data_IF_228683115998
#
_entry.id   IF_228683115998
#
_cell.length_a   1.000
_cell.length_b   1.000
_cell.length_c   1.000
_cell.angle_alpha   90.00
_cell.angle_beta   90.00
_cell.angle_gamma   90.00
#
_symmetry.space_group_name_H-M   'P 1'
#
loop_
_entity.id
_entity.type
_entity.pdbx_description
1 polymer ?
#
# COMPACT_ATOMS: atom_id res chain seq x y z
N UNK A 1 32.93 25.03 12.01
CA UNK A 1 31.45 25.08 12.44
C UNK A 1 30.60 24.28 11.27
N UNK A 2 30.36 23.45 11.73
CA UNK A 2 28.93 22.67 10.75
C UNK A 2 27.95 22.87 11.37
N UNK A 3 26.71 22.79 11.60
CA UNK A 3 25.69 22.29 10.40
C UNK A 3 24.84 23.38 9.21
N UNK A 4 25.10 23.01 8.30
CA UNK A 4 23.70 23.91 7.06
C UNK A 4 23.13 22.69 6.78
N UNK A 5 23.38 21.41 6.40
CA UNK A 5 22.78 20.08 5.64
C UNK A 5 22.03 19.71 6.39
N UNK A 6 21.38 19.76 7.26
CA UNK A 6 19.97 19.64 8.32
C UNK A 6 18.84 20.70 7.41
N UNK A 7 19.28 21.72 7.54
CA UNK A 7 18.25 22.74 7.24
C UNK A 7 17.60 22.59 5.61
N UNK A 8 18.79 22.02 4.91
CA UNK A 8 18.48 22.08 3.42
C UNK A 8 17.64 21.22 3.34
N UNK A 9 17.71 20.14 4.20
CA UNK A 9 16.79 18.88 3.98
C UNK A 9 15.37 19.10 4.62
N UNK A 10 15.00 20.08 5.59
CA UNK A 10 14.23 19.96 6.32
C UNK A 10 13.69 21.23 5.20
N UNK A 11 13.57 22.06 4.79
CA UNK A 11 13.31 22.83 4.29
C UNK A 11 12.70 21.97 2.30
N UNK A 12 13.63 21.14 2.25
CA UNK A 12 13.25 20.46 0.91
C UNK A 12 11.49 19.65 1.41
N UNK A 13 11.67 18.68 2.55
CA UNK A 13 10.47 18.80 2.95
C UNK A 13 9.31 19.13 2.94
N UNK A 14 9.49 20.27 3.38
CA UNK A 14 8.50 21.23 3.58
C UNK A 14 7.86 21.88 2.34
N UNK A 15 9.00 21.77 1.22
CA UNK A 15 8.45 22.62 -0.18
C UNK A 15 7.72 21.21 -1.01
N UNK A 16 8.14 19.69 -0.90
CA UNK A 16 7.62 18.82 -1.16
C UNK A 16 6.13 18.56 -0.64
N UNK A 17 5.49 18.79 0.15
CA UNK A 17 4.51 18.37 1.12
C UNK A 17 3.72 19.71 0.66
N UNK A 18 4.14 20.64 0.76
CA UNK A 18 3.62 22.02 0.07
C UNK A 18 2.81 22.04 -1.47
N UNK A 19 4.04 21.32 -2.27
CA UNK A 19 3.35 21.06 -3.35
C UNK A 19 2.63 19.67 -3.51
N UNK A 20 2.84 18.75 -2.62
CA UNK A 20 1.76 17.66 -2.40
C UNK A 20 0.22 18.19 -1.98
N UNK A 21 0.11 19.11 -0.93
CA UNK A 21 -1.00 19.83 -0.58
C UNK A 21 -1.53 20.96 -1.52
N UNK A 22 -0.85 21.20 -2.38
CA UNK A 22 -1.37 22.34 -3.76
C UNK A 22 -2.12 21.17 -4.45
N UNK A 23 -1.53 20.11 -4.85
CA UNK A 23 -1.53 18.82 -6.31
C UNK A 23 -3.22 18.31 -5.66
N UNK A 24 -3.05 17.92 -4.20
CA UNK A 24 -4.27 17.41 -3.83
C UNK A 24 -5.81 18.38 -3.53
N UNK A 25 -5.29 19.59 -3.47
CA UNK A 25 -6.48 20.63 -3.56
C UNK A 25 -6.96 21.04 -4.51
N UNK A 26 -5.68 20.82 -5.77
CA UNK A 26 -6.26 21.68 -6.86
C UNK A 26 -7.19 20.08 -7.67
N UNK A 27 -6.95 18.78 -7.44
CA UNK A 27 -8.21 17.81 -7.82
C UNK A 27 -9.50 17.61 -6.77
N UNK A 28 -9.17 17.96 -5.70
CA UNK A 28 -10.32 18.00 -4.80
C UNK A 28 -11.51 19.50 -5.87
N UNK A 29 -10.87 20.49 -6.24
CA UNK A 29 -11.51 21.46 -6.76
C UNK A 29 -12.12 20.63 -8.65
N UNK A 30 -11.17 19.87 -9.17
CA UNK A 30 -11.30 19.52 -10.30
C UNK A 30 -12.53 18.43 -9.91
N UNK A 31 -12.78 17.58 -9.57
CA UNK A 31 -13.50 16.69 -9.55
C UNK A 31 -14.79 16.97 -8.55
N UNK A 32 -14.75 18.38 -8.01
CA UNK A 32 -16.11 19.17 -6.90
C UNK A 32 -15.98 18.36 -5.62
N UNK A 33 -15.09 17.96 -5.26
CA UNK A 33 -14.86 16.75 -4.13
C UNK A 33 -14.48 18.10 -2.45
N UNK A 34 -15.29 17.87 -1.68
CA UNK A 34 -15.14 18.07 -0.75
C UNK A 34 -15.37 17.17 0.74
N UNK A 35 -14.80 17.80 1.97
CA UNK A 35 -13.85 16.82 3.10
C UNK A 35 -14.98 15.99 3.63
N UNK A 36 -16.38 16.79 3.17
CA UNK A 36 -17.87 15.54 3.52
C UNK A 36 -17.38 14.53 2.59
N UNK A 37 -17.41 14.18 1.29
CA UNK A 37 -17.13 13.70 0.14
C UNK A 37 -16.30 12.15 0.47
N UNK A 38 -15.45 12.90 1.10
CA UNK A 38 -14.01 12.01 1.33
C UNK A 38 -14.02 11.28 2.82
N UNK A 39 -15.16 11.69 3.55
CA UNK A 39 -15.72 11.23 4.82
C UNK A 39 -16.39 10.32 4.79
N UNK A 40 -17.72 10.70 3.80
CA UNK A 40 -18.95 9.73 3.70
C UNK A 40 -18.12 8.63 2.54
N UNK A 41 -17.44 8.62 2.27
CA UNK A 41 -16.53 7.46 1.21
C UNK A 41 -15.74 6.74 2.24
N UNK A 42 -15.83 6.79 3.48
CA UNK A 42 -14.86 6.21 4.82
C UNK A 42 -13.31 6.13 4.14
N UNK A 43 -12.70 7.78 3.37
CA UNK A 43 -11.56 7.95 3.60
C UNK A 43 -10.15 7.50 4.62
N UNK A 44 -10.72 7.92 6.18
CA UNK A 44 -10.05 8.66 7.04
C UNK A 44 -10.46 7.59 8.30
N UNK A 45 -11.61 6.16 7.85
CA UNK A 45 -12.11 5.27 9.12
C UNK A 45 -10.92 4.63 9.08
N UNK A 46 -10.74 4.04 10.58
CA UNK A 46 -9.60 3.00 10.99
C UNK A 46 -10.15 1.68 9.75
N UNK A 47 -9.18 1.40 8.51
CA UNK A 47 -9.37 0.49 7.59
C UNK A 47 -9.26 1.08 6.29
N UNK A 48 -9.79 2.57 5.98
CA UNK A 48 -9.60 2.94 4.58
C UNK A 48 -8.06 2.90 4.29
N UNK A 49 -6.87 2.79 5.19
CA UNK A 49 -5.70 2.25 5.01
C UNK A 49 -5.70 1.33 4.13
N UNK A 50 -6.65 -0.37 4.74
CA UNK A 50 -6.33 -1.38 3.80
C UNK A 50 -7.04 -1.46 2.66
N UNK A 51 -8.00 -0.18 2.07
CA UNK A 51 -9.12 -0.41 1.66
C UNK A 51 -8.39 0.05 0.16
N UNK A 52 -7.29 1.44 0.07
CA UNK A 52 -7.09 2.03 -0.61
C UNK A 52 -5.49 1.41 -1.23
N UNK A 53 -4.93 0.65 -0.40
CA UNK A 53 -3.74 -0.80 -0.38
C UNK A 53 -4.84 -1.58 -1.67
N UNK A 54 -5.13 -1.68 -2.72
CA UNK A 54 -4.88 -2.68 -3.62
C UNK A 54 -4.13 -3.17 -3.74
N UNK A 55 -3.30 -3.21 -3.20
CA UNK A 55 -2.29 -4.54 -2.50
C UNK A 55 -2.89 -5.36 -1.89
N UNK A 56 -3.45 -6.06 -2.22
CA UNK A 56 -4.26 -7.83 -1.36
C UNK A 56 -2.92 -7.70 -0.88
N UNK A 57 -3.37 -8.25 0.49
CA UNK A 57 -1.91 -8.87 1.39
C UNK A 57 -1.32 -9.82 0.19
N UNK A 58 -0.14 -9.88 -0.39
CA UNK A 58 0.28 -11.35 -0.56
C UNK A 58 0.40 -12.34 0.61
N UNK A 59 -0.65 -13.64 0.83
CA UNK A 59 -0.63 -14.19 1.68
C UNK A 59 0.48 -14.92 1.58
N UNK A 60 0.56 -15.50 0.39
CA UNK A 60 1.35 -16.48 0.31
C UNK A 60 2.65 -16.23 -0.99
N UNK A 61 3.61 -16.78 -0.87
CA UNK A 61 5.32 -16.29 -1.63
C UNK A 61 5.84 -17.50 -1.54
N UNK A 62 6.44 -18.00 -2.73
CA UNK A 62 7.19 -18.80 -2.67
C UNK A 62 8.89 -18.37 -3.23
N UNK A 63 10.16 -19.36 -3.12
CA UNK A 63 11.59 -18.54 -3.19
C UNK A 63 11.30 -17.83 -4.44
N UNK A 64 10.95 -18.31 -5.32
CA UNK A 64 11.15 -18.23 -7.06
C UNK A 64 10.28 -16.62 -7.55
N UNK A 65 9.58 -15.95 -6.61
CA UNK A 65 8.94 -14.72 -6.58
C UNK A 65 7.29 -14.83 -6.90
N UNK A 66 6.72 -16.18 -7.01
CA UNK A 66 5.61 -15.85 -7.05
C UNK A 66 4.81 -16.22 -6.11
N UNK A 67 3.63 -15.32 -6.04
CA UNK A 67 3.11 -14.80 -4.92
C UNK A 67 1.01 -15.07 -5.28
N UNK A 68 0.31 -15.46 -4.15
CA UNK A 68 -0.71 -15.12 -4.25
C UNK A 68 -1.58 -15.06 -3.21
N UNK A 69 -2.78 -14.11 -3.37
CA UNK A 69 -3.57 -13.50 -2.39
C UNK A 69 -4.75 -14.11 -1.51
N UNK A 70 -4.42 -15.90 -1.38
CA UNK A 70 -5.36 -16.37 -1.27
C UNK A 70 -6.90 -16.80 -1.81
N UNK A 71 -6.90 -16.07 -2.54
CA UNK A 71 -8.29 -16.13 -3.51
C UNK A 71 -8.41 -17.05 -4.88
N UNK A 72 -9.40 -17.50 -5.05
CA UNK A 72 -9.29 -18.73 -6.37
C UNK A 72 -8.89 -20.18 -6.12
N UNK A 73 -8.77 -20.79 -7.52
CA UNK A 73 -7.94 -21.97 -7.87
C UNK A 73 -6.53 -21.94 -7.12
N UNK A 74 -6.19 -23.24 -6.52
CA UNK A 74 -4.50 -22.99 -6.12
C UNK A 74 -3.57 -22.98 -7.43
N UNK A 75 -2.83 -22.16 -7.43
CA UNK A 75 -1.66 -21.78 -8.51
C UNK A 75 -1.07 -23.25 -8.73
N UNK A 76 -0.53 -23.45 -9.90
CA UNK A 76 0.30 -24.40 -10.02
C UNK A 76 1.62 -24.92 -9.16
N UNK A 77 2.47 -23.63 -8.80
CA UNK A 77 3.44 -23.46 -8.06
C UNK A 77 3.34 -24.46 -6.50
N UNK A 78 1.71 -23.80 -6.20
CA UNK A 78 1.68 -24.15 -4.60
C UNK A 78 0.74 -25.37 -4.47
N UNK A 79 0.28 -25.66 -5.90
CA UNK A 79 -0.31 -27.43 -6.05
C UNK A 79 0.40 -28.20 -5.83
N UNK A 80 2.15 -28.05 -6.48
CA UNK A 80 2.82 -29.40 -6.76
C UNK A 80 3.40 -28.73 -5.88
N UNK A 81 3.55 -27.97 -4.27
CA UNK A 81 4.28 -27.75 -3.15
C UNK A 81 3.39 -28.59 -2.14
N UNK A 82 2.09 -28.25 -2.56
CA UNK A 82 1.60 -29.26 -1.18
C UNK A 82 1.22 -30.35 -1.63
N UNK A 83 0.97 -31.27 -3.10
CA UNK A 83 1.17 -32.36 -3.46
C UNK A 83 2.88 -33.20 -3.63
N UNK A 84 3.48 -32.18 -3.31
CA UNK A 84 5.13 -32.68 -2.52
C UNK A 84 5.04 -33.10 -1.30
N UNK A 85 3.90 -33.16 -0.45
CA UNK A 85 3.70 -32.89 1.09
C UNK A 85 3.80 -31.43 2.09
N UNK A 86 4.27 -30.04 1.19
CA UNK A 86 4.49 -29.30 1.63
C UNK A 86 3.44 -28.24 2.18
N UNK A 87 3.25 -28.07 3.34
CA UNK A 87 2.33 -27.03 4.14
C UNK A 87 2.17 -25.94 3.72
N UNK A 88 0.66 -25.57 2.98
CA UNK A 88 0.14 -24.31 2.54
C UNK A 88 0.94 -22.99 3.42
N UNK A 89 1.24 -23.49 4.91
CA UNK A 89 1.21 -22.02 5.72
C UNK A 89 2.77 -22.08 5.59
N UNK A 90 3.85 -22.99 4.54
CA UNK A 90 5.29 -22.86 4.56
C UNK A 90 4.93 -21.48 3.96
N UNK A 91 4.12 -20.93 3.00
CA UNK A 91 4.57 -20.43 1.70
C UNK A 91 4.03 -18.52 2.71
N UNK A 92 3.33 -18.60 3.77
CA UNK A 92 1.95 -17.43 4.30
C UNK A 92 3.53 -16.54 4.57
N UNK A 93 3.16 -15.26 3.79
CA UNK A 93 4.12 -14.34 4.50
C UNK A 93 3.07 -13.40 5.06
N UNK A 94 3.98 -13.35 6.78
CA UNK A 94 3.64 -12.38 7.39
C UNK A 94 3.63 -11.12 7.27
N UNK A 95 1.82 -10.35 7.56
CA UNK A 95 1.87 -9.07 7.15
C UNK A 95 3.22 -8.10 7.87
#
# INVERSE_FOLDING_TARGET
MPPALLQDSDTQLLRERAETILWIKTQMARYGLHLADLQNAGCFSEGASLANASARPICFRDAYGHAWDGHGDLPDWLQRAVNAGQSIEHFRVKP
#
